data_IF_645595224159
#
_entry.id   IF_645595224159
#
_cell.length_a   1.000
_cell.length_b   1.000
_cell.length_c   1.000
_cell.angle_alpha   90.00
_cell.angle_beta   90.00
_cell.angle_gamma   90.00
#
_symmetry.space_group_name_H-M   'P 1'
#
loop_
_entity.id
_entity.type
_entity.pdbx_description
1 polymer ?
#
# COMPACT_ATOMS: atom_id res chain seq x y z
N UNK A 1 8.46 5.07 7.76
CA UNK A 1 8.62 4.56 8.38
C UNK A 1 8.35 5.83 9.79
N UNK A 2 6.54 6.32 10.27
CA UNK A 2 6.48 7.07 10.94
C UNK A 2 6.35 6.15 12.56
N UNK A 3 5.95 7.09 13.69
CA UNK A 3 5.98 6.13 15.04
C UNK A 3 4.78 5.43 14.71
N UNK A 4 3.68 6.10 14.60
CA UNK A 4 2.50 5.40 14.38
C UNK A 4 2.41 4.23 13.64
N UNK A 5 3.39 4.09 12.82
CA UNK A 5 2.61 3.04 11.35
C UNK A 5 3.23 1.75 12.40
N UNK A 6 3.95 1.44 13.41
CA UNK A 6 4.13 0.36 14.10
C UNK A 6 3.02 -0.51 14.49
N UNK A 7 1.69 0.25 14.75
CA UNK A 7 0.44 -0.41 15.45
C UNK A 7 -0.36 -0.16 14.29
N UNK A 8 0.06 -0.21 12.97
CA UNK A 8 -0.74 -0.36 11.70
C UNK A 8 -0.10 -1.70 10.96
N UNK A 9 -1.19 -2.68 10.99
CA UNK A 9 -0.59 -3.69 9.67
C UNK A 9 -0.04 -3.03 8.69
N UNK A 10 1.32 -3.29 8.17
CA UNK A 10 1.89 -2.96 6.75
C UNK A 10 1.47 -4.31 5.75
N UNK A 11 1.98 -3.40 4.61
CA UNK A 11 1.18 -4.25 3.18
C UNK A 11 2.13 -5.55 3.48
N UNK A 12 2.95 -6.28 4.03
CA UNK A 12 2.95 -7.65 4.60
C UNK A 12 2.26 -8.07 5.55
N UNK A 13 1.61 -7.56 6.20
CA UNK A 13 0.74 -8.24 7.28
C UNK A 13 -0.52 -8.35 6.82
N UNK A 14 -0.89 -7.08 6.04
CA UNK A 14 -2.21 -7.12 5.07
C UNK A 14 -2.37 -8.33 3.92
N UNK A 15 -1.30 -8.35 3.65
CA UNK A 15 -1.34 -9.36 2.63
C UNK A 15 -1.81 -10.52 2.60
N UNK A 16 -0.68 -11.15 4.14
CA UNK A 16 -0.98 -12.29 5.01
C UNK A 16 -2.57 -12.10 5.44
N UNK A 17 -2.99 -11.28 5.85
CA UNK A 17 -4.68 -11.32 6.33
C UNK A 17 -5.43 -11.85 5.32
N UNK A 18 -5.31 -10.90 4.01
CA UNK A 18 -5.56 -10.93 3.02
C UNK A 18 -5.63 -12.39 2.39
N UNK A 19 -4.67 -13.07 2.09
CA UNK A 19 -4.29 -14.30 1.61
C UNK A 19 -5.28 -15.30 2.77
N UNK A 20 -5.15 -15.64 3.71
CA UNK A 20 -5.54 -16.23 4.88
C UNK A 20 -7.39 -16.35 4.59
N UNK A 21 -8.25 -14.66 4.19
CA UNK A 21 -9.40 -14.67 4.35
C UNK A 21 -9.47 -15.31 2.52
N UNK A 22 -8.72 -15.17 1.86
CA UNK A 22 -9.21 -15.38 0.39
C UNK A 22 -9.32 -16.98 0.56
N UNK A 23 -7.89 -17.95 1.04
CA UNK A 23 -7.58 -19.27 1.51
C UNK A 23 -8.89 -19.85 2.05
N UNK A 24 -9.86 -18.95 2.69
CA UNK A 24 -10.97 -19.56 3.83
C UNK A 24 -12.38 -19.21 2.35
N UNK A 25 -12.50 -18.86 1.51
CA UNK A 25 -13.05 -18.25 0.66
C UNK A 25 -13.27 -19.47 -0.39
N UNK A 26 -11.73 -19.53 -0.55
CA UNK A 26 -11.46 -20.74 -1.73
C UNK A 26 -12.07 -22.06 -1.26
N UNK A 27 -11.69 -22.34 -0.06
CA UNK A 27 -11.99 -23.89 0.47
C UNK A 27 -13.69 -23.79 0.78
N UNK A 28 -14.34 -22.64 1.48
CA UNK A 28 -15.55 -22.97 1.28
C UNK A 28 -16.29 -22.94 -0.08
N UNK A 29 -15.69 -22.54 -1.14
CA UNK A 29 -16.53 -21.96 -2.18
C UNK A 29 -16.18 -23.55 -3.06
N UNK A 30 -15.28 -24.74 -2.82
CA UNK A 30 -15.14 -25.91 -3.57
C UNK A 30 -15.61 -26.53 -2.71
N UNK A 31 -16.46 -26.45 -1.64
CA UNK A 31 -17.12 -27.48 -0.85
C UNK A 31 -18.24 -27.12 -1.04
N UNK A 32 -18.52 -26.33 -2.07
CA UNK A 32 -20.01 -25.83 -2.76
C UNK A 32 -19.76 -26.45 -4.63
N UNK A 33 -18.62 -26.51 -4.59
CA UNK A 33 -18.24 -27.20 -5.91
C UNK A 33 -17.73 -26.63 -7.09
N UNK A 34 -17.78 -25.11 -6.58
CA UNK A 34 -17.21 -23.69 -7.60
C UNK A 34 -15.38 -24.26 -7.72
N UNK A 35 -15.30 -23.90 -8.67
CA UNK A 35 -13.51 -24.13 -9.51
C UNK A 35 -13.18 -22.69 -8.61
N UNK A 36 -12.07 -23.20 -7.64
CA UNK A 36 -11.68 -21.64 -7.12
C UNK A 36 -9.63 -22.20 -6.66
N UNK A 37 -9.04 -20.61 -6.60
CA UNK A 37 -7.71 -21.04 -5.76
C UNK A 37 -7.50 -20.06 -5.51
N UNK A 38 -6.73 -19.53 -3.81
CA UNK A 38 -6.17 -19.01 -2.74
C UNK A 38 -4.94 -18.21 -4.54
N UNK A 39 -4.35 -16.98 -3.63
CA UNK A 39 -3.23 -16.64 -4.43
C UNK A 39 -2.16 -16.88 -2.94
N UNK A 40 -1.15 -17.65 -3.31
CA UNK A 40 -0.25 -17.37 -1.58
C UNK A 40 0.34 -16.29 -1.45
N UNK A 41 0.62 -15.72 -0.45
CA UNK A 41 1.12 -14.76 -0.13
C UNK A 41 2.25 -13.96 -0.85
N UNK A 42 1.88 -12.64 -1.86
CA UNK A 42 2.93 -12.16 -2.91
C UNK A 42 3.66 -11.28 -2.53
N UNK A 43 3.60 -10.42 -0.68
CA UNK A 43 3.92 -9.73 -0.59
C UNK A 43 5.30 -9.08 -1.34
N UNK A 44 5.61 -8.09 -2.03
CA UNK A 44 6.81 -7.50 -2.71
C UNK A 44 7.29 -6.08 -2.01
N UNK A 45 8.32 -5.53 -1.73
CA UNK A 45 8.64 -5.00 -0.29
C UNK A 45 9.05 -3.52 -1.58
N UNK A 46 8.14 -3.68 -2.65
CA UNK A 46 7.88 -2.54 -3.18
C UNK A 46 7.04 -1.92 -3.10
N UNK A 47 5.76 -2.19 -3.00
CA UNK A 47 4.98 -1.84 -2.05
C UNK A 47 4.96 -0.80 -0.74
N UNK A 48 6.24 -1.27 0.16
CA UNK A 48 6.83 -0.42 1.04
C UNK A 48 7.11 0.90 1.15
N UNK A 49 7.47 0.87 -0.23
CA UNK A 49 8.02 2.53 -0.68
C UNK A 49 7.21 3.71 -1.02
N UNK A 50 7.71 4.27 0.01
CA UNK A 50 6.43 5.67 0.76
C UNK A 50 6.66 6.42 -0.62
N UNK A 51 5.47 6.93 -1.27
CA UNK A 51 5.12 7.94 -2.07
C UNK A 51 4.20 9.27 -2.00
N UNK A 52 3.93 9.07 -0.23
CA UNK A 52 3.61 10.66 -0.13
C UNK A 52 4.54 11.70 -0.59
N UNK A 53 3.95 12.84 -1.14
CA UNK A 53 4.36 14.19 -1.65
C UNK A 53 5.35 13.59 -2.88
N UNK A 54 5.11 12.32 -3.76
CA UNK A 54 5.73 11.88 -4.93
C UNK A 54 7.26 11.13 -4.68
N UNK A 55 8.00 11.15 -5.34
CA UNK A 55 9.15 9.91 -5.08
C UNK A 55 10.31 10.33 -3.91
N UNK A 56 11.06 9.96 -3.37
CA UNK A 56 11.99 10.20 -2.19
C UNK A 56 13.16 9.94 -2.65
N UNK A 57 13.55 8.92 -3.73
CA UNK A 57 14.82 7.88 -3.92
C UNK A 57 15.17 8.26 -5.68
N UNK A 58 16.59 7.91 -5.89
CA UNK A 58 16.79 8.13 -6.74
C UNK A 58 15.95 6.61 -7.81
N UNK A 59 16.29 5.86 -6.99
CA UNK A 59 15.67 4.45 -7.86
C UNK A 59 14.19 4.47 -7.85
N UNK A 60 13.42 5.05 -7.17
CA UNK A 60 11.66 5.83 -7.50
C UNK A 60 11.64 6.53 -8.45
N UNK A 61 12.29 8.00 -8.29
CA UNK A 61 12.09 8.51 -9.44
C UNK A 61 12.48 7.80 -10.97
N UNK A 62 13.69 6.72 -11.25
CA UNK A 62 13.56 6.46 -12.29
C UNK A 62 12.98 5.16 -12.71
N UNK A 63 12.58 4.37 -11.73
CA UNK A 63 11.81 3.30 -12.10
C UNK A 63 10.11 4.02 -12.57
N UNK A 64 9.71 4.72 -11.08
CA UNK A 64 8.45 4.94 -11.51
C UNK A 64 7.87 6.63 -11.78
N UNK A 65 9.00 7.52 -12.07
CA UNK A 65 8.45 8.52 -12.26
C UNK A 65 7.70 9.34 -11.18
N UNK A 66 6.72 9.64 -10.79
CA UNK A 66 5.71 10.00 -9.71
C UNK A 66 4.07 8.88 -9.80
N UNK A 67 4.34 7.96 -10.43
CA UNK A 67 3.33 6.65 -10.48
C UNK A 67 3.93 6.41 -8.91
N UNK A 68 3.17 5.62 -8.09
CA UNK A 68 2.93 5.08 -6.86
C UNK A 68 3.88 3.94 -7.61
N UNK A 69 4.98 3.58 -6.11
CA UNK A 69 5.56 2.29 -6.29
C UNK A 69 4.73 0.79 -6.78
N UNK A 70 4.88 0.13 -7.46
CA UNK A 70 4.52 -1.13 -7.81
C UNK A 70 5.37 -2.13 -8.13
N UNK A 71 4.79 -3.70 -8.31
CA UNK A 71 5.11 -4.39 -8.92
C UNK A 71 4.61 -4.26 -10.62
N UNK A 72 6.08 -4.86 -11.49
CA UNK A 72 5.96 -4.83 -12.91
C UNK A 72 4.79 -5.44 -13.46
N UNK A 73 4.60 -6.17 -12.96
CA UNK A 73 2.95 -6.97 -13.25
C UNK A 73 1.60 -6.14 -12.91
N UNK A 74 2.17 -5.40 -11.80
CA UNK A 74 0.98 -4.17 -11.88
C UNK A 74 1.41 -2.90 -12.58
N UNK A 75 2.31 -2.60 -12.42
CA UNK A 75 2.48 -1.68 -14.00
C UNK A 75 1.68 -2.06 -15.38
N UNK A 76 1.86 -3.21 -15.76
CA UNK A 76 1.58 -3.45 -16.96
C UNK A 76 -0.20 -3.77 -16.65
N UNK A 77 -0.47 -4.31 -15.61
CA UNK A 77 -1.94 -4.48 -15.61
C UNK A 77 -2.49 -3.26 -15.51
N UNK A 78 -2.00 -2.33 -14.43
CA UNK A 78 -3.02 -0.46 -14.65
C UNK A 78 -2.36 -0.06 -15.97
N UNK A 79 -1.73 -0.57 -16.93
CA UNK A 79 -1.48 0.21 -18.20
C UNK A 79 -0.58 1.18 -18.38
N UNK A 80 0.46 1.68 -17.19
CA UNK A 80 1.44 2.75 -16.58
C UNK A 80 2.59 1.97 -18.42
N UNK A 81 3.02 0.63 -18.57
CA UNK A 81 3.68 0.49 -19.11
C UNK A 81 3.48 -0.46 -20.37
N UNK A 82 4.19 -1.16 -21.63
CA UNK A 82 3.75 -1.72 -22.39
C UNK A 82 3.50 -3.67 -21.66
N UNK A 83 3.13 -3.88 -22.75
CA UNK A 83 2.16 -5.58 -21.69
C UNK A 83 3.69 -6.55 -21.94
N UNK A 84 4.57 -6.02 -22.49
CA UNK A 84 5.82 -6.87 -22.83
C UNK A 84 7.30 -5.87 -21.58
N UNK A 85 7.02 -4.98 -20.95
CA UNK A 85 7.56 -4.77 -20.02
C UNK A 85 8.26 -5.90 -18.73
N UNK A 86 9.14 -5.92 -18.37
CA UNK A 86 9.31 -6.25 -17.15
C UNK A 86 8.74 -7.57 -16.52
N UNK A 87 8.73 -8.14 -15.70
CA UNK A 87 8.70 -9.82 -14.95
C UNK A 87 7.56 -10.37 -15.52
N UNK A 88 7.03 -11.05 -15.91
CA UNK A 88 5.22 -11.74 -16.14
C UNK A 88 5.08 -11.93 -14.15
N UNK A 89 3.22 -11.70 -14.23
CA UNK A 89 3.07 -12.39 -12.90
C UNK A 89 3.11 -13.63 -12.43
N UNK A 90 3.36 -13.75 -11.60
CA UNK A 90 4.07 -15.37 -10.97
C UNK A 90 2.93 -16.19 -11.47
N UNK A 91 3.59 -17.71 -12.03
CA UNK A 91 2.58 -18.44 -12.69
C UNK A 91 1.43 -18.86 -11.77
N UNK A 92 1.51 -19.04 -10.48
CA UNK A 92 0.46 -19.32 -9.23
C UNK A 92 -1.15 -17.74 -9.55
N UNK A 93 -0.49 -16.62 -10.13
CA UNK A 93 -1.17 -15.68 -9.94
C UNK A 93 -1.79 -15.72 -11.24
N UNK A 94 -0.87 -15.98 -12.51
CA UNK A 94 -1.59 -16.21 -13.83
C UNK A 94 -2.70 -16.95 -13.47
N UNK A 95 -2.55 -18.45 -13.13
CA UNK A 95 -3.40 -19.28 -12.93
C UNK A 95 -4.37 -18.85 -12.02
N UNK A 96 -4.65 -18.34 -11.74
CA UNK A 96 -5.72 -17.62 -10.24
C UNK A 96 -6.76 -17.19 -10.99
N UNK A 97 -5.98 -16.23 -11.86
CA UNK A 97 -6.73 -15.17 -12.66
C UNK A 97 -7.19 -15.54 -13.96
N UNK A 98 -6.56 -17.09 -14.48
CA UNK A 98 -7.74 -17.85 -15.56
C UNK A 98 -8.97 -18.03 -15.05
N UNK A 99 -8.61 -19.15 -13.88
CA UNK A 99 -9.72 -19.59 -13.29
C UNK A 99 -10.63 -18.19 -12.89
N UNK A 100 -10.77 -17.49 -12.23
CA UNK A 100 -11.41 -16.22 -11.98
C UNK A 100 -11.98 -15.83 -13.48
N UNK A 101 -11.27 -15.64 -14.32
CA UNK A 101 -11.92 -15.15 -15.57
C UNK A 101 -12.94 -16.17 -16.26
N UNK A 102 -12.96 -17.38 -16.16
CA UNK A 102 -14.06 -18.60 -16.42
C UNK A 102 -15.40 -18.47 -15.25
N UNK A 103 -15.06 -17.76 -14.10
CA UNK A 103 -16.13 -17.62 -13.23
C UNK A 103 -17.61 -17.14 -13.63
N UNK A 104 -18.73 -17.76 -12.95
CA UNK A 104 -20.26 -17.40 -13.68
C UNK A 104 -20.34 -16.43 -12.48
N UNK A 105 -21.40 -15.95 -12.57
CA UNK A 105 -22.10 -15.03 -11.54
C UNK A 105 -23.02 -15.79 -10.70
N UNK A 106 -23.26 -16.80 -10.94
CA UNK A 106 -23.55 -18.20 -9.82
C UNK A 106 -22.32 -18.22 -8.69
N UNK A 107 -21.15 -18.58 -9.20
CA UNK A 107 -19.68 -19.08 -8.30
C UNK A 107 -19.70 -17.75 -7.78
N UNK A 108 -19.93 -16.26 -8.54
CA UNK A 108 -19.75 -15.29 -7.46
C UNK A 108 -21.09 -15.27 -6.26
N UNK A 109 -21.75 -15.74 -6.84
CA UNK A 109 -22.74 -15.89 -5.46
C UNK A 109 -22.29 -16.05 -4.15
N UNK A 110 -22.05 -18.01 -4.62
CA UNK A 110 -21.23 -18.78 -3.65
C UNK A 110 -19.84 -17.98 -3.17
N UNK A 111 -19.09 -17.93 -3.48
CA UNK A 111 -17.70 -16.47 -3.16
C UNK A 111 -18.77 -15.41 -1.95
N UNK A 112 -19.96 -14.88 -2.53
CA UNK A 112 -20.27 -13.89 -1.60
C UNK A 112 -20.85 -14.33 -0.09
N UNK A 113 -21.32 -15.22 -0.50
CA UNK A 113 -21.81 -16.20 0.59
C UNK A 113 -21.01 -17.20 1.68
N UNK A 114 -19.65 -17.09 1.19
CA UNK A 114 -18.75 -17.66 1.81
C UNK A 114 -17.94 -16.56 2.58
N UNK A 115 -18.04 -15.50 2.13
CA UNK A 115 -17.07 -13.98 2.66
C UNK A 115 -17.96 -14.09 3.81
N UNK A 116 -19.27 -14.15 3.89
CA UNK A 116 -20.36 -13.94 4.86
C UNK A 116 -20.09 -14.65 6.10
N UNK A 117 -19.31 -15.60 6.35
CA UNK A 117 -19.28 -16.35 7.19
C UNK A 117 -18.59 -15.73 8.64
N UNK A 118 -18.69 -16.06 9.33
CA UNK A 118 -18.49 -15.31 10.69
C UNK A 118 -16.48 -15.78 10.65
N UNK A 119 -16.35 -16.83 10.08
CA UNK A 119 -15.09 -17.21 10.68
C UNK A 119 -14.15 -16.34 9.21
N UNK A 120 -14.55 -15.86 8.35
CA UNK A 120 -13.68 -15.17 7.31
C UNK A 120 -13.95 -13.62 7.55
N UNK A 121 -15.11 -13.16 8.72
CA UNK A 121 -14.99 -11.84 8.90
C UNK A 121 -13.19 -11.86 10.12
N UNK A 122 -12.75 -12.86 10.91
CA UNK A 122 -11.77 -12.84 11.39
C UNK A 122 -10.22 -12.02 11.16
N UNK A 123 -10.28 -12.12 10.09
CA UNK A 123 -9.19 -11.39 8.99
C UNK A 123 -9.30 -10.46 8.45
N UNK A 124 -10.84 -9.65 7.90
CA UNK A 124 -11.04 -8.13 8.05
C UNK A 124 -10.71 -7.65 9.10
N UNK A 125 -9.60 -7.61 8.76
CA UNK A 125 -8.71 -6.00 9.81
C UNK A 125 -8.67 -5.39 9.24
N UNK A 126 -8.80 -5.19 7.75
CA UNK A 126 -9.11 -3.88 7.15
C UNK A 126 -9.95 -2.83 7.79
N UNK A 127 -10.69 -2.89 8.81
CA UNK A 127 -11.47 -1.70 9.53
C UNK A 127 -10.47 -1.13 10.00
N UNK A 128 -10.44 0.23 9.65
CA UNK A 128 -9.39 1.34 10.19
C UNK A 128 -9.63 1.14 11.62
N UNK A 129 -8.21 0.86 12.75
CA UNK A 129 -8.00 0.46 14.15
C UNK A 129 -9.08 1.61 14.61
N UNK A 130 -9.54 1.13 15.95
CA UNK A 130 -10.82 1.37 16.31
C UNK A 130 -10.48 2.39 17.49
N UNK A 131 -9.92 2.86 17.56
CA UNK A 131 -9.53 3.86 18.90
C UNK A 131 -9.73 5.07 19.12
N UNK A 132 -10.07 6.09 20.52
CA UNK A 132 -10.23 7.29 20.71
C UNK A 132 -8.75 8.20 20.09
N UNK A 133 -8.05 7.43 19.74
CA UNK A 133 -6.93 7.91 19.05
C UNK A 133 -6.84 8.37 17.17
N UNK A 134 -8.04 7.46 16.91
CA UNK A 134 -7.73 7.53 15.21
C UNK A 134 -8.12 9.38 14.63
N UNK A 135 -9.23 9.55 15.14
CA UNK A 135 -9.53 10.95 14.46
C UNK A 135 -8.49 12.17 14.82
N UNK A 136 -7.72 12.21 15.49
CA UNK A 136 -6.52 12.97 15.52
C UNK A 136 -5.34 12.55 15.55
N UNK A 137 -5.07 10.76 15.10
CA UNK A 137 -3.80 10.45 14.16
C UNK A 137 -4.31 11.11 12.85
N UNK A 138 -5.29 10.54 12.25
CA UNK A 138 -6.12 10.75 11.17
C UNK A 138 -5.96 12.83 10.64
N UNK A 139 -6.80 13.54 11.96
CA UNK A 139 -6.47 14.84 11.44
C UNK A 139 -4.71 15.20 11.33
N UNK A 140 -3.72 14.30 12.15
CA UNK A 140 -2.45 15.13 12.22
C UNK A 140 -1.71 14.30 10.40
N UNK A 141 -2.45 13.42 10.08
CA UNK A 141 -2.02 12.92 8.53
C UNK A 141 -2.54 14.11 7.42
N UNK A 142 -3.66 13.86 7.88
CA UNK A 142 -4.66 14.87 6.71
C UNK A 142 -4.76 16.32 6.99
N UNK A 143 -3.67 17.27 7.82
CA UNK A 143 -3.28 18.26 7.78
C UNK A 143 -2.03 18.54 7.91
N UNK A 144 -0.92 17.21 7.72
CA UNK A 144 0.49 17.86 7.77
C UNK A 144 1.11 18.71 6.61
N UNK A 145 0.66 18.48 5.82
CA UNK A 145 0.41 19.83 4.72
C UNK A 145 0.70 21.14 4.63
N UNK A 146 -0.70 21.18 5.83
CA UNK A 146 -0.99 22.68 6.14
C UNK A 146 0.15 23.12 7.34
N UNK A 147 0.64 21.54 8.10
CA UNK A 147 1.68 22.37 9.00
C UNK A 147 3.02 23.25 8.56
N UNK A 148 2.61 24.35 9.31
CA UNK A 148 3.82 25.95 9.07
C UNK A 148 5.29 24.98 8.83
N UNK A 149 5.77 24.33 9.11
CA UNK A 149 7.28 23.71 9.58
C UNK A 149 7.29 23.07 7.99
N UNK A 150 6.22 22.07 8.12
CA UNK A 150 5.75 21.47 6.70
C UNK A 150 5.61 22.23 5.34
N UNK A 151 5.13 23.72 5.17
CA UNK A 151 5.08 24.02 4.22
C UNK A 151 6.49 25.02 4.02
N UNK A 152 7.21 25.51 5.50
CA UNK A 152 8.06 25.97 4.80
C UNK A 152 9.44 25.07 4.07
N UNK A 153 9.44 24.04 3.93
CA UNK A 153 10.02 22.85 3.79
C UNK A 153 9.67 23.09 2.15
N UNK A 154 8.25 23.04 1.93
CA UNK A 154 7.44 22.97 -0.05
C UNK A 154 8.14 24.53 0.07
N UNK A 155 7.85 25.47 0.47
CA UNK A 155 8.75 26.66 0.50
C UNK A 155 10.10 26.64 -1.01
N UNK A 156 10.75 25.90 0.03
CA UNK A 156 12.16 25.74 -0.21
C UNK A 156 12.33 25.10 -1.21
N UNK A 157 11.69 23.59 -1.16
CA UNK A 157 11.68 22.84 -2.29
C UNK A 157 11.44 23.76 -3.64
N UNK A 158 10.09 24.51 -3.46
CA UNK A 158 9.72 24.91 -4.76
C UNK A 158 10.32 26.14 -5.09
N UNK A 159 11.57 26.69 -4.45
CA UNK A 159 12.74 28.05 -4.84
C UNK A 159 13.91 26.62 -5.83
N UNK A 160 14.29 25.79 -4.97
CA UNK A 160 14.91 24.40 -5.93
C UNK A 160 14.16 24.15 -7.16
N UNK A 161 13.14 23.96 -7.23
CA UNK A 161 12.51 23.27 -8.78
C UNK A 161 12.93 24.73 -9.41
N UNK A 162 12.43 25.99 -8.94
CA UNK A 162 12.52 27.07 -9.83
C UNK A 162 13.98 27.56 -10.21
N UNK A 163 15.12 27.16 -8.99
CA UNK A 163 16.42 27.66 -9.85
C UNK A 163 16.86 26.32 -10.87
N UNK A 164 16.00 24.85 -10.54
CA UNK A 164 16.21 24.17 -12.24
C UNK A 164 15.29 24.38 -13.13
N UNK A 165 14.56 25.42 -13.27
CA UNK A 165 13.55 25.50 -14.58
C UNK A 165 12.39 24.86 -14.15
N UNK A 166 12.02 24.21 -13.20
CA UNK A 166 10.61 23.52 -13.14
C UNK A 166 9.80 24.73 -12.52
N UNK A 167 8.38 24.39 -13.02
CA UNK A 167 7.58 25.39 -11.81
C UNK A 167 6.44 24.99 -10.87
N UNK A 168 6.67 25.11 -9.60
CA UNK A 168 6.25 24.56 -8.52
C UNK A 168 4.70 24.14 -8.44
N UNK A 169 4.00 23.26 -8.12
CA UNK A 169 2.43 23.15 -8.34
C UNK A 169 1.80 24.54 -7.31
N UNK A 170 1.12 24.96 -7.69
CA UNK A 170 0.51 25.58 -6.85
C UNK A 170 -0.64 24.82 -5.70
N UNK A 171 -1.33 23.62 -6.15
CA UNK A 171 -2.23 23.20 -5.17
C UNK A 171 -1.42 21.91 -4.72
N UNK A 172 -0.63 21.54 -5.23
CA UNK A 172 0.46 20.43 -4.97
C UNK A 172 1.96 20.63 -4.59
N UNK A 173 2.67 21.72 -3.74
CA UNK A 173 3.53 22.07 -3.53
C UNK A 173 5.03 21.54 -3.21
N UNK A 174 4.69 20.09 -3.18
CA UNK A 174 5.56 18.80 -3.45
C UNK A 174 6.13 18.83 -4.63
N UNK A 175 5.54 18.87 -5.59
CA UNK A 175 5.50 18.09 -7.21
C UNK A 175 5.63 19.64 -8.05
N UNK A 176 6.25 19.55 -9.04
CA UNK A 176 5.94 20.20 -10.20
C UNK A 176 5.29 20.18 -11.30
N UNK A 177 4.51 21.22 -11.76
CA UNK A 177 3.46 21.24 -12.85
C UNK A 177 3.53 20.37 -13.81
N UNK A 178 2.74 19.83 -14.18
CA UNK A 178 3.11 18.23 -15.11
C UNK A 178 3.72 17.36 -14.65
N UNK A 179 3.77 17.21 -13.27
CA UNK A 179 4.00 15.79 -12.94
C UNK A 179 2.56 15.04 -13.02
N UNK A 180 2.35 13.54 -13.46
CA UNK A 180 1.44 12.84 -14.09
C UNK A 180 1.51 11.39 -13.30
N UNK A 181 0.82 11.50 -12.21
CA UNK A 181 0.82 10.30 -11.18
C UNK A 181 0.32 8.63 -12.41
N UNK A 182 0.23 9.49 -13.48
CA UNK A 182 -0.37 7.94 -14.42
C UNK A 182 0.59 7.65 -15.53
N UNK A 183 1.85 8.45 -15.60
CA UNK A 183 2.43 8.14 -16.95
C UNK A 183 4.11 8.02 -16.43
N UNK A 184 4.72 7.13 -17.41
CA UNK A 184 5.83 6.86 -17.00
C UNK A 184 6.82 6.97 -17.81
N UNK A 185 7.50 7.91 -18.89
CA UNK A 185 7.99 8.53 -19.85
C UNK A 185 9.53 8.93 -19.01
N UNK A 186 10.20 9.69 -20.53
CA UNK A 186 11.40 9.79 -20.05
C UNK A 186 11.40 11.40 -19.33
N UNK A 187 10.67 12.37 -19.89
CA UNK A 187 10.19 13.38 -18.87
C UNK A 187 9.68 13.47 -17.64
N UNK A 188 8.69 12.45 -17.55
CA UNK A 188 8.46 12.35 -16.43
C UNK A 188 9.57 11.93 -15.22
N UNK A 189 9.90 10.99 -15.79
CA UNK A 189 11.59 10.51 -15.08
C UNK A 189 12.17 11.77 -14.71
N UNK A 190 13.06 12.50 -15.52
CA UNK A 190 13.83 13.73 -15.37
C UNK A 190 13.25 14.49 -14.14
N UNK A 191 12.32 14.80 -14.68
CA UNK A 191 11.17 15.74 -13.80
C UNK A 191 11.32 14.93 -12.44
N UNK A 192 11.08 13.69 -12.09
CA UNK A 192 11.56 13.21 -10.89
C UNK A 192 12.33 13.56 -10.31
N UNK A 193 13.42 13.12 -10.93
CA UNK A 193 14.98 13.22 -10.17
C UNK A 193 15.15 14.15 -10.17
N UNK A 194 14.86 15.45 -10.92
CA UNK A 194 15.08 16.61 -10.32
C UNK A 194 14.44 17.41 -8.85
N UNK A 195 13.30 16.75 -8.65
CA UNK A 195 12.55 16.50 -7.10
C UNK A 195 13.39 15.89 -6.41
N UNK A 196 13.85 14.70 -6.72
CA UNK A 196 14.92 13.68 -5.61
C UNK A 196 15.99 14.75 -4.79
N UNK A 197 16.68 15.13 -6.86
CA UNK A 197 17.73 15.78 -6.51
C UNK A 197 17.55 16.93 -5.18
N UNK A 198 16.33 18.09 -5.33
CA UNK A 198 16.33 18.91 -4.68
C UNK A 198 15.49 18.81 -3.15
N UNK A 199 14.38 17.77 -3.22
CA UNK A 199 14.88 17.02 -2.05
C UNK A 199 15.59 16.95 -0.93
N UNK A 200 16.73 16.03 -1.58
CA UNK A 200 18.00 15.78 -0.95
C UNK A 200 18.82 16.85 -0.78
N UNK A 201 18.83 18.04 -1.11
CA UNK A 201 19.79 18.96 -1.30
C UNK A 201 19.07 19.79 0.24
N UNK A 202 17.85 19.96 0.67
CA UNK A 202 17.27 20.56 1.42
C UNK A 202 17.17 19.51 2.78
N UNK A 203 17.26 18.08 2.45
CA UNK A 203 16.78 17.05 3.48
C UNK A 203 15.58 16.93 3.79
N UNK A 204 14.83 17.56 2.73
CA UNK A 204 12.95 17.62 2.70
C UNK A 204 12.41 16.44 3.67
N UNK A 205 13.11 15.23 2.89
CA UNK A 205 12.34 13.73 3.35
C UNK A 205 12.57 13.89 4.87
N UNK A 206 13.71 13.62 5.49
CA UNK A 206 13.58 13.60 6.77
C UNK A 206 12.79 14.80 7.75
N UNK A 207 13.07 16.07 7.16
CA UNK A 207 12.54 17.22 7.80
C UNK A 207 10.59 17.09 8.09
N UNK A 208 10.65 16.83 7.19
CA UNK A 208 8.77 16.45 6.97
C UNK A 208 8.20 15.22 7.82
N UNK A 209 9.28 14.26 7.81
CA UNK A 209 9.16 12.58 8.85
C UNK A 209 9.22 13.13 10.31
N UNK A 210 10.46 14.02 10.22
CA UNK A 210 10.93 14.00 12.19
C UNK A 210 9.49 15.15 12.28
N UNK A 211 9.32 16.14 11.90
CA UNK A 211 7.89 17.58 12.08
C UNK A 211 6.56 15.93 12.46
N UNK A 212 6.40 14.77 11.47
CA UNK A 212 5.29 14.26 11.82
C UNK A 212 5.31 13.50 12.72
N UNK A 213 6.29 13.30 13.01
CA UNK A 213 6.77 12.07 14.15
C UNK A 213 6.21 12.47 15.47
N UNK A 214 7.03 14.06 15.09
CA UNK A 214 6.82 15.00 16.35
C UNK A 214 5.47 15.24 17.04
N UNK A 215 4.28 15.20 15.93
CA UNK A 215 2.64 15.58 15.90
C UNK A 215 2.28 14.50 16.45
N UNK A 216 2.70 13.42 16.17
CA UNK A 216 1.77 11.91 16.62
C UNK A 216 2.51 11.49 17.96
N UNK A 217 3.43 11.92 18.59
CA UNK A 217 3.82 11.55 19.18
C UNK A 217 3.43 11.94 20.76
N UNK A 218 2.78 12.97 21.24
CA UNK A 218 1.60 12.96 22.27
C UNK A 218 0.73 11.88 22.20
N UNK A 219 -0.24 11.79 20.74
CA UNK A 219 -1.03 10.93 20.99
C UNK A 219 -0.72 9.99 21.43
N UNK A 220 0.31 9.20 20.90
CA UNK A 220 1.40 7.77 20.84
C UNK A 220 1.34 7.78 22.70
N UNK A 221 1.97 8.76 23.29
CA UNK A 221 2.20 8.59 24.69
C UNK A 221 0.93 8.24 25.54
N UNK A 222 -0.23 9.02 25.14
CA UNK A 222 -1.54 9.53 25.60
C UNK A 222 -2.33 8.19 25.63
N UNK A 223 -2.56 7.46 24.66
CA UNK A 223 -2.99 6.43 23.57
C UNK A 223 -1.85 5.21 24.07
N UNK A 224 -0.81 4.90 24.89
CA UNK A 224 -0.19 3.87 24.32
C UNK A 224 -0.81 2.72 25.02
N UNK A 225 -1.51 2.63 26.03
CA UNK A 225 -2.01 1.33 26.47
C UNK A 225 -2.99 0.33 25.52
N UNK A 226 -3.71 1.33 24.86
CA UNK A 226 -4.61 0.81 24.10
C UNK A 226 -4.34 0.44 22.18
N UNK A 227 -3.16 1.31 21.97
CA UNK A 227 -2.54 0.83 20.67
C UNK A 227 -1.29 -0.34 20.89
N UNK A 228 -1.12 -0.48 22.48
CA UNK A 228 -0.31 -1.90 22.38
C UNK A 228 -1.56 -3.36 22.63
N UNK A 229 -2.80 -2.74 23.23
CA UNK A 229 -4.31 -3.59 23.17
C UNK A 229 -4.75 -3.85 21.51
N UNK A 230 -4.47 -3.15 20.88
CA UNK A 230 -4.46 -3.29 19.22
C UNK A 230 -3.47 -3.99 18.48
N UNK A 231 -2.01 -3.69 18.95
CA UNK A 231 -1.21 -4.69 18.35
C UNK A 231 -1.25 -6.28 18.67
N UNK A 232 -1.81 -6.35 19.43
CA UNK A 232 -1.93 -7.53 20.34
C UNK A 232 -3.05 -8.30 19.61
N UNK A 233 -4.08 -7.37 18.89
CA UNK A 233 -5.31 -8.33 18.13
C UNK A 233 -4.65 -8.13 16.75
N UNK A 234 -3.96 -7.64 16.33
CA UNK A 234 -3.75 -7.67 14.89
C UNK A 234 -2.32 -9.01 14.71
N UNK A 235 -1.54 -9.59 16.23
CA UNK A 235 -0.42 -10.19 16.12
C UNK A 235 -1.23 -11.18 16.34
N UNK A 236 -2.79 -11.83 17.10
CA UNK A 236 -3.25 -12.93 17.01
C UNK A 236 -4.00 -13.39 15.81
N UNK A 237 -4.64 -12.40 15.34
CA UNK A 237 -4.86 -12.29 13.73
C UNK A 237 -4.09 -12.89 12.58
N UNK A 238 -2.74 -12.70 13.36
CA UNK A 238 -1.69 -13.16 12.24
C UNK A 238 -1.06 -14.47 12.39
N UNK A 239 -1.36 -14.46 13.53
CA UNK A 239 -1.10 -16.11 13.89
C UNK A 239 -2.07 -16.66 13.51
N UNK A 240 -2.81 -16.77 13.26
CA UNK A 240 -4.12 -17.29 13.14
C UNK A 240 -4.35 -17.75 11.40
N UNK A 241 -3.82 -16.53 11.17
CA UNK A 241 -3.72 -16.65 9.58
C UNK A 241 -2.80 -17.33 8.92
N UNK A 242 -1.51 -17.44 9.83
CA UNK A 242 -0.38 -18.31 9.23
C UNK A 242 -0.71 -19.97 9.51
N UNK A 243 -1.56 -20.09 10.86
CA UNK A 243 -2.13 -21.38 11.04
C UNK A 243 -2.93 -22.13 10.11
N UNK A 244 -3.97 -21.19 9.58
CA UNK A 244 -4.96 -21.43 8.72
C UNK A 244 -4.54 -21.69 7.29
N UNK A 245 -3.18 -20.55 6.62
CA UNK A 245 -2.49 -20.97 5.23
C UNK A 245 -1.79 -22.29 5.56
N UNK A 246 -0.85 -22.56 6.98
CA UNK A 246 -0.35 -23.91 6.69
C UNK A 246 -1.13 -25.49 6.68
N UNK A 247 -2.34 -25.16 7.43
CA UNK A 247 -3.43 -26.13 7.37
C UNK A 247 -4.28 -26.56 6.22
N UNK A 248 -4.25 -25.57 5.32
CA UNK A 248 -5.08 -25.67 3.99
C UNK A 248 -3.99 -25.66 3.13
N UNK A 249 -3.04 -25.96 2.56
CA UNK A 249 -2.18 -26.16 1.50
C UNK A 249 -3.13 -26.33 -0.10
N UNK A 250 -4.33 -27.30 0.16
CA UNK A 250 -5.15 -27.52 -0.80
C UNK A 250 -5.67 -26.11 -1.51
N UNK A 251 -6.08 -24.93 -0.68
CA UNK A 251 -6.57 -23.82 -1.16
C UNK A 251 -5.79 -23.15 -2.60
N UNK A 252 -4.27 -23.34 -2.49
CA UNK A 252 -3.89 -22.79 -3.26
C UNK A 252 -2.95 -23.56 -4.26
N UNK A 253 -4.00 -25.13 -4.46
CA UNK A 253 -3.56 -25.76 -5.39
C UNK A 253 -4.42 -26.34 -5.77
N UNK A 254 -4.50 -26.64 -7.54
CA UNK A 254 -5.87 -26.62 -8.26
C UNK A 254 -6.81 -27.93 -7.99
N UNK A 255 -7.97 -27.48 -7.89
CA UNK A 255 -8.74 -29.06 -7.99
C UNK A 255 -8.21 -29.99 -8.69
N UNK A 256 -7.94 -30.94 -8.24
CA UNK A 256 -7.93 -32.73 -8.59
C UNK A 256 -9.45 -33.22 -9.40
#
# INVERSE_FOLDING_TARGET
MLPFDRFTGGYEEMDLLSTADTAMNTVCAREQGVEAIALKPTYDPVYDSESFFGPWTVDQAERFGFVTPMTDADLRANGYVPQDYGEPPSEDRARALEIMARATDDDFAVFATCRERPESKQFDLYLPAQGPWNARLDAVSGGIDDDPAVRAVFDELGQCLQDNGLEPDPELPWQPVGADQRVINEEQVAMALTVVECKTSIDATRRIADRWAALQAPILDEYASELLDEQAVIDEALATAREYIGAHPEAFEPQR
#
